data_IF_395445001889
#
_entry.id   IF_395445001889
#
_cell.length_a   1.000
_cell.length_b   1.000
_cell.length_c   1.000
_cell.angle_alpha   90.00
_cell.angle_beta   90.00
_cell.angle_gamma   90.00
#
_symmetry.space_group_name_H-M   'P 1'
#
loop_
_entity.id
_entity.type
_entity.pdbx_description
1 polymer ?
#
# COMPACT_ATOMS: atom_id res chain seq x y z
N UNK A 1 -16.92 28.36 2.17
CA UNK A 1 -17.63 27.02 1.91
C UNK A 1 -15.84 26.02 2.18
N UNK A 2 -16.20 24.66 2.88
CA UNK A 2 -15.25 23.88 3.34
C UNK A 2 -14.77 23.50 1.88
N UNK A 3 -14.07 23.01 1.12
CA UNK A 3 -13.83 22.45 0.29
C UNK A 3 -13.95 20.87 0.71
N UNK A 4 -14.99 20.18 0.16
CA UNK A 4 -14.90 18.63 0.45
C UNK A 4 -14.58 17.75 -0.53
N UNK A 5 -13.73 18.15 -1.38
CA UNK A 5 -12.77 17.61 -2.27
C UNK A 5 -11.51 16.33 -1.57
N UNK A 6 -11.03 15.46 -1.67
CA UNK A 6 -9.99 14.69 -0.84
C UNK A 6 -8.95 15.51 -1.61
N UNK A 7 -8.01 15.93 -0.84
CA UNK A 7 -6.66 16.74 -0.87
C UNK A 7 -5.64 15.74 -1.45
N UNK A 8 -4.87 16.14 -2.60
CA UNK A 8 -3.71 15.31 -2.71
C UNK A 8 -2.74 16.47 -2.51
N UNK A 9 -1.63 16.40 -1.95
CA UNK A 9 -0.14 17.47 -1.68
C UNK A 9 0.80 16.78 -2.59
N UNK A 10 1.25 17.95 -3.11
CA UNK A 10 1.98 16.99 -4.11
C UNK A 10 3.43 17.92 -3.60
N UNK A 11 4.07 16.92 -4.09
CA UNK A 11 5.99 16.99 -3.44
C UNK A 11 6.08 16.75 -4.34
N UNK A 12 7.18 18.09 -5.17
CA UNK A 12 8.04 17.85 -6.54
C UNK A 12 8.81 19.11 -6.22
N UNK A 13 10.44 19.20 -7.29
CA UNK A 13 11.03 19.92 -7.03
C UNK A 13 10.14 21.33 -8.17
N UNK A 14 10.78 22.23 -7.17
CA UNK A 14 10.22 23.94 -8.08
C UNK A 14 10.79 24.05 -9.10
N UNK A 15 11.57 23.35 -9.86
CA UNK A 15 12.28 24.12 -11.26
C UNK A 15 10.96 23.83 -12.51
N UNK A 16 11.61 24.78 -13.29
CA UNK A 16 10.39 25.45 -14.38
C UNK A 16 10.12 24.29 -15.34
N UNK A 17 10.95 23.30 -15.61
CA UNK A 17 11.01 21.93 -15.93
C UNK A 17 9.69 20.59 -15.83
N UNK A 18 9.46 21.17 -14.36
CA UNK A 18 8.28 20.64 -13.72
C UNK A 18 6.85 21.33 -13.79
N UNK A 19 6.73 22.48 -14.18
CA UNK A 19 5.38 22.89 -14.19
C UNK A 19 4.86 22.51 -15.16
N UNK A 20 4.90 22.17 -16.27
CA UNK A 20 3.78 21.54 -17.20
C UNK A 20 3.16 20.18 -16.58
N UNK A 21 4.37 19.21 -16.22
CA UNK A 21 4.34 17.73 -15.48
C UNK A 21 3.03 18.41 -14.24
N UNK A 22 3.59 19.16 -13.56
CA UNK A 22 2.50 19.98 -12.47
C UNK A 22 1.00 20.02 -12.81
N UNK A 23 1.22 20.98 -13.69
CA UNK A 23 -0.25 21.70 -14.13
C UNK A 23 -1.04 20.68 -15.04
N UNK A 24 -0.64 20.48 -15.74
CA UNK A 24 -1.02 19.47 -17.22
C UNK A 24 -1.24 18.01 -16.93
N UNK A 25 -0.19 17.49 -16.22
CA UNK A 25 -0.39 15.54 -15.65
C UNK A 25 -1.03 15.78 -14.27
N UNK A 26 -0.05 16.27 -13.16
CA UNK A 26 -0.70 15.93 -11.94
C UNK A 26 -2.45 16.72 -11.51
N UNK A 27 -2.19 18.11 -11.54
CA UNK A 27 -3.53 18.99 -11.55
C UNK A 27 -5.09 18.76 -12.00
N UNK A 28 -4.19 18.86 -13.24
CA UNK A 28 -5.68 18.50 -14.29
C UNK A 28 -6.12 17.09 -14.26
N UNK A 29 -5.04 15.96 -14.57
CA UNK A 29 -5.79 14.65 -13.89
C UNK A 29 -6.45 14.44 -12.45
N UNK A 30 -5.90 14.94 -11.49
CA UNK A 30 -6.49 15.47 -10.10
C UNK A 30 -7.64 15.59 -10.01
N UNK A 31 -8.03 17.14 -10.73
CA UNK A 31 -8.94 17.62 -11.20
C UNK A 31 -10.43 17.08 -11.80
N UNK A 32 -9.83 16.58 -12.64
CA UNK A 32 -10.68 15.45 -13.64
C UNK A 32 -11.36 14.23 -12.61
N UNK A 33 -10.94 14.04 -11.67
CA UNK A 33 -10.98 13.25 -10.91
C UNK A 33 -11.92 13.55 -9.75
N UNK A 34 -12.19 14.80 -9.31
CA UNK A 34 -12.92 15.40 -8.07
C UNK A 34 -12.04 15.26 -7.47
N UNK A 35 -10.50 15.55 -7.22
CA UNK A 35 -9.76 16.04 -6.49
C UNK A 35 -9.28 17.36 -6.35
N UNK A 36 -8.68 17.72 -4.89
CA UNK A 36 -7.72 19.36 -4.57
C UNK A 36 -6.30 18.80 -4.70
N UNK A 37 -5.56 19.35 -5.56
CA UNK A 37 -4.04 18.96 -5.83
C UNK A 37 -3.17 19.66 -5.62
N UNK A 38 -2.49 20.25 -4.64
CA UNK A 38 -1.79 21.74 -4.52
C UNK A 38 0.03 20.90 -4.30
N UNK A 39 0.44 22.21 -4.84
CA UNK A 39 1.88 22.59 -4.19
C UNK A 39 2.00 23.32 -3.26
N UNK A 40 2.98 23.22 -2.42
CA UNK A 40 3.17 24.25 -1.47
C UNK A 40 3.41 25.67 -1.74
N UNK A 41 3.79 26.12 -2.60
CA UNK A 41 4.04 27.10 -3.14
C UNK A 41 3.41 27.85 -4.15
N UNK A 42 1.95 27.29 -4.51
CA UNK A 42 0.46 27.87 -4.91
C UNK A 42 0.16 28.71 -4.03
N UNK A 43 0.16 28.72 -2.75
CA UNK A 43 -0.22 29.19 -1.95
C UNK A 43 0.72 30.17 -0.96
N UNK A 44 0.01 31.51 -0.38
CA UNK A 44 0.83 32.50 0.66
C UNK A 44 0.90 32.19 1.71
N UNK A 45 2.00 31.73 2.78
CA UNK A 45 2.18 32.38 4.25
C UNK A 45 2.57 32.82 4.64
N UNK A 46 2.92 33.46 6.28
CA UNK A 46 3.87 33.98 6.76
C UNK A 46 4.58 33.36 7.56
N UNK A 47 4.50 31.85 7.60
CA UNK A 47 4.90 30.73 8.40
C UNK A 47 6.33 29.83 7.80
N UNK A 48 7.30 29.53 8.39
CA UNK A 48 8.36 28.52 7.82
C UNK A 48 7.78 27.55 6.80
N UNK A 49 8.64 27.24 5.70
CA UNK A 49 8.30 26.47 4.66
C UNK A 49 8.17 25.28 5.03
N UNK A 50 9.08 24.87 5.69
CA UNK A 50 9.05 23.43 6.37
C UNK A 50 8.19 22.74 7.24
N UNK A 51 7.26 24.04 8.35
CA UNK A 51 6.81 23.79 9.04
C UNK A 51 5.21 23.23 8.28
N UNK A 52 4.82 24.26 7.03
CA UNK A 52 3.80 24.33 5.89
C UNK A 52 4.01 23.14 5.55
N UNK A 53 5.06 22.41 4.92
CA UNK A 53 5.13 21.06 4.04
C UNK A 53 4.47 20.07 5.07
N UNK A 54 5.03 19.99 6.47
CA UNK A 54 4.53 19.03 7.56
C UNK A 54 2.91 19.12 7.65
N UNK A 55 2.42 20.61 7.80
CA UNK A 55 1.12 20.80 7.96
C UNK A 55 0.44 20.36 6.98
N UNK A 56 0.31 20.61 5.60
CA UNK A 56 0.31 20.04 4.60
C UNK A 56 0.12 18.04 4.23
N UNK A 57 1.23 17.63 4.55
CA UNK A 57 1.51 16.31 4.81
C UNK A 57 0.50 15.50 5.52
N UNK A 58 0.58 16.23 6.93
CA UNK A 58 -0.56 15.68 7.58
C UNK A 58 -1.98 16.18 7.29
N UNK A 59 -2.38 16.92 6.73
CA UNK A 59 -3.98 17.44 6.13
C UNK A 59 -3.96 16.27 5.32
N UNK A 60 -3.39 16.22 3.79
CA UNK A 60 -3.37 14.94 2.65
C UNK A 60 -4.12 13.95 2.84
N UNK A 61 -4.94 13.78 2.11
CA UNK A 61 -5.52 12.37 1.87
C UNK A 61 -4.31 11.13 0.73
N UNK A 62 -3.70 12.13 0.02
CA UNK A 62 -2.75 11.65 -0.65
C UNK A 62 -1.67 12.07 -0.70
N UNK A 63 -0.59 11.79 -0.72
CA UNK A 63 0.12 12.51 -1.42
C UNK A 63 0.95 11.84 -2.72
N UNK A 64 1.64 12.46 -4.11
CA UNK A 64 1.91 12.63 -4.72
C UNK A 64 3.71 12.95 -4.68
N UNK A 65 4.16 12.14 -5.23
CA UNK A 65 5.79 12.92 -4.79
C UNK A 65 6.62 12.67 -6.61
N UNK A 66 7.26 13.69 -6.79
CA UNK A 66 8.02 13.22 -7.85
C UNK A 66 9.49 13.08 -7.74
N UNK A 67 10.04 12.15 -7.97
CA UNK A 67 11.44 11.64 -7.25
C UNK A 67 12.61 12.20 -8.37
N UNK A 68 12.00 12.32 -9.34
CA UNK A 68 12.80 12.99 -10.79
C UNK A 68 14.26 13.43 -10.48
N UNK A 69 15.40 12.73 -10.98
CA UNK A 69 17.04 13.84 -10.45
C UNK A 69 16.92 13.26 -9.33
N UNK A 70 16.28 12.51 -7.89
CA UNK A 70 16.72 12.30 -6.86
C UNK A 70 16.59 13.37 -6.09
N UNK A 71 15.90 14.23 -5.77
CA UNK A 71 16.06 15.69 -5.14
C UNK A 71 15.93 15.00 -3.46
N UNK A 72 16.95 15.77 -2.74
CA UNK A 72 16.72 14.95 -1.73
C UNK A 72 15.84 15.89 -0.71
N UNK A 73 15.14 17.09 -0.76
CA UNK A 73 14.49 17.06 -0.26
C UNK A 73 12.75 16.44 -0.40
N UNK A 74 12.62 16.41 -1.66
CA UNK A 74 11.63 15.58 -1.65
C UNK A 74 11.77 13.76 -1.14
N UNK A 75 12.46 13.33 -1.12
CA UNK A 75 13.12 12.16 -0.08
C UNK A 75 12.68 12.08 1.20
N UNK A 76 13.29 13.77 1.31
CA UNK A 76 12.78 13.93 2.93
C UNK A 76 11.82 13.87 3.25
N UNK A 77 10.93 14.66 3.04
CA UNK A 77 9.07 14.98 2.60
C UNK A 77 8.48 12.99 2.73
N UNK A 78 8.93 12.90 1.45
CA UNK A 78 8.17 11.63 0.97
C UNK A 78 8.79 10.17 2.54
N UNK A 79 9.93 10.56 3.05
CA UNK A 79 9.95 9.92 4.54
C UNK A 79 9.51 10.16 5.73
N UNK A 80 8.91 11.25 5.75
CA UNK A 80 8.19 11.93 6.61
C UNK A 80 6.87 11.75 6.43
N UNK A 81 6.09 11.62 5.03
CA UNK A 81 5.05 11.40 4.87
C UNK A 81 4.58 9.72 5.08
N UNK A 82 5.58 8.45 4.93
CA UNK A 82 5.92 7.33 5.29
C UNK A 82 5.34 7.11 6.36
N UNK A 83 6.18 7.70 7.20
CA UNK A 83 6.20 7.99 8.97
C UNK A 83 4.91 7.97 9.54
N UNK A 84 4.54 8.91 8.57
CA UNK A 84 2.96 9.36 9.34
C UNK A 84 2.04 8.44 8.42
N UNK A 85 2.42 7.59 7.81
CA UNK A 85 1.41 6.48 7.32
C UNK A 85 0.41 6.55 6.00
N UNK A 86 1.09 7.92 5.47
CA UNK A 86 0.45 8.65 4.34
C UNK A 86 0.50 7.82 3.42
N UNK A 87 -0.31 7.30 2.44
CA UNK A 87 -0.79 6.67 1.14
C UNK A 87 0.09 7.62 0.11
N UNK A 88 1.14 7.29 -0.38
CA UNK A 88 2.09 8.20 -1.43
C UNK A 88 2.01 6.83 -2.63
N UNK A 89 1.95 7.99 -3.92
CA UNK A 89 2.09 7.56 -5.31
C UNK A 89 3.08 7.98 -5.87
N UNK A 90 4.23 7.18 -6.00
CA UNK A 90 5.43 8.08 -5.87
C UNK A 90 5.67 8.01 -7.94
N UNK A 91 5.94 9.26 -8.55
CA UNK A 91 6.36 9.10 -9.89
C UNK A 91 8.14 9.66 -10.24
N UNK A 92 8.00 9.33 -11.38
CA UNK A 92 10.00 9.76 -12.39
C UNK A 92 9.72 9.15 -13.04
N UNK A 93 10.82 10.03 -14.11
CA UNK A 93 10.75 9.99 -15.58
C UNK A 93 11.80 8.86 -15.40
N UNK A 94 12.90 8.55 -14.72
CA UNK A 94 13.31 7.36 -14.70
C UNK A 94 13.32 6.50 -13.77
N UNK A 95 13.24 4.89 -13.86
CA UNK A 95 12.92 4.30 -12.95
C UNK A 95 14.82 3.74 -12.19
N UNK A 96 15.87 4.90 -12.84
CA UNK A 96 16.97 4.54 -11.73
C UNK A 96 16.84 5.76 -10.80
N UNK A 97 16.32 6.34 -10.81
CA UNK A 97 15.59 7.78 -10.05
C UNK A 97 15.20 7.07 -8.64
N UNK A 98 14.68 6.12 -8.75
CA UNK A 98 13.88 5.27 -7.37
C UNK A 98 15.25 4.87 -6.61
N UNK A 99 15.43 4.94 -5.32
CA UNK A 99 16.74 4.34 -4.69
C UNK A 99 16.18 2.74 -4.54
N UNK A 100 16.84 2.18 -4.37
CA UNK A 100 16.54 0.55 -4.01
C UNK A 100 15.25 0.11 -2.92
N UNK A 101 15.38 0.45 -1.86
CA UNK A 101 14.69 0.69 -0.84
C UNK A 101 13.59 1.01 -1.40
N UNK A 102 13.07 2.14 -2.29
CA UNK A 102 11.71 2.94 -2.78
C UNK A 102 11.69 2.01 -4.29
N UNK A 103 12.14 1.42 -4.50
CA UNK A 103 11.58 0.52 -6.21
C UNK A 103 10.84 -0.36 -6.03
N UNK A 104 10.40 -0.43 -5.10
CA UNK A 104 9.56 -2.02 -4.75
C UNK A 104 8.43 -1.25 -4.02
N UNK A 105 8.10 0.08 -3.69
CA UNK A 105 7.18 0.97 -3.70
C UNK A 105 6.61 1.58 -5.08
N UNK A 106 5.09 1.61 -5.36
CA UNK A 106 4.23 1.45 -6.11
C UNK A 106 4.54 3.31 -6.90
N UNK A 107 5.71 2.51 -7.96
CA UNK A 107 5.84 4.45 -8.96
C UNK A 107 5.32 3.93 -10.24
N UNK A 108 5.42 5.43 -10.34
CA UNK A 108 4.50 5.78 -12.04
C UNK A 108 6.52 6.35 -12.78
N UNK A 109 6.40 5.04 -13.82
CA UNK A 109 7.79 5.83 -14.39
C UNK A 109 6.99 6.30 -15.87
N UNK A 110 7.03 7.63 -15.81
CA UNK A 110 6.27 8.26 -16.94
C UNK A 110 7.62 8.94 -18.17
N UNK A 111 8.43 8.65 -18.22
CA UNK A 111 9.36 8.58 -19.10
C UNK A 111 9.16 10.12 -19.81
N UNK A 112 9.10 11.29 -19.07
CA UNK A 112 9.12 12.73 -19.33
C UNK A 112 7.41 13.12 -20.18
N UNK A 113 6.59 12.14 -20.40
CA UNK A 113 5.60 11.96 -21.47
C UNK A 113 4.35 12.21 -20.28
N UNK A 114 3.68 13.76 -20.08
CA UNK A 114 2.56 13.97 -19.81
C UNK A 114 1.59 12.96 -19.98
N UNK A 115 1.65 12.31 -21.91
CA UNK A 115 0.29 11.41 -21.66
C UNK A 115 0.72 9.94 -20.80
N UNK A 116 1.87 9.74 -21.05
CA UNK A 116 2.11 8.56 -20.02
C UNK A 116 1.30 8.83 -18.62
N UNK A 117 1.72 10.00 -18.19
CA UNK A 117 1.68 9.86 -16.88
C UNK A 117 -0.05 9.92 -16.41
N UNK A 118 -0.55 10.71 -17.10
CA UNK A 118 -2.03 11.31 -16.93
C UNK A 118 -2.34 9.68 -16.98
N UNK A 119 -2.59 8.90 -18.27
CA UNK A 119 -3.52 7.62 -18.21
C UNK A 119 -2.95 6.70 -16.63
N UNK A 120 -1.90 6.50 -16.49
CA UNK A 120 -0.99 5.92 -14.97
C UNK A 120 -1.79 6.12 -13.84
N UNK A 121 -1.79 7.93 -14.11
CA UNK A 121 -2.06 8.35 -12.58
C UNK A 121 -3.62 8.34 -12.04
N UNK A 122 -4.39 8.60 -13.60
CA UNK A 122 -5.90 7.88 -13.35
C UNK A 122 -5.87 6.49 -12.59
N UNK A 123 -5.55 5.59 -13.30
CA UNK A 123 -5.48 4.22 -12.35
C UNK A 123 -5.28 4.60 -11.00
N UNK A 124 -4.32 5.01 -10.72
CA UNK A 124 -3.53 5.18 -9.58
C UNK A 124 -4.42 6.09 -8.43
N UNK A 125 -4.76 6.93 -8.82
CA UNK A 125 -5.76 8.05 -8.17
C UNK A 125 -7.28 7.47 -7.76
N UNK A 126 -8.01 6.68 -8.52
CA UNK A 126 -9.14 6.28 -8.79
C UNK A 126 -8.81 4.66 -7.67
N UNK A 127 -7.86 4.26 -8.15
CA UNK A 127 -7.22 3.18 -6.54
C UNK A 127 -7.07 4.02 -5.32
N UNK A 128 -6.68 4.85 -4.93
CA UNK A 128 -6.80 5.32 -3.96
C UNK A 128 -7.63 6.15 -3.13
N UNK A 129 -9.02 6.72 -4.16
CA UNK A 129 -10.04 6.87 -4.07
C UNK A 129 -10.87 5.71 -2.90
N UNK A 130 -11.15 4.94 -4.05
CA UNK A 130 -11.39 3.71 -3.61
C UNK A 130 -11.19 3.50 -2.14
N UNK A 131 -9.90 3.38 -1.68
CA UNK A 131 -9.22 2.62 -0.45
C UNK A 131 -10.00 3.74 0.27
N UNK A 132 -9.56 5.26 0.24
CA UNK A 132 -9.91 6.32 0.82
C UNK A 132 -11.66 6.25 1.27
N UNK A 133 -12.63 6.15 0.02
CA UNK A 133 -14.11 6.01 0.18
C UNK A 133 -14.31 4.96 1.37
N UNK A 134 -13.51 3.67 0.99
CA UNK A 134 -13.33 2.33 1.99
C UNK A 134 -13.40 2.58 3.89
N UNK A 135 -12.13 3.52 3.29
CA UNK A 135 -11.77 3.72 5.53
C UNK A 135 -12.51 4.85 5.92
N UNK A 136 -13.16 5.93 5.16
CA UNK A 136 -14.14 6.93 5.29
C UNK A 136 -15.63 5.98 5.83
N UNK A 137 -16.05 5.43 4.84
CA UNK A 137 -17.52 4.98 4.94
C UNK A 137 -17.71 3.65 5.98
N UNK A 138 -16.41 2.77 6.14
CA UNK A 138 -16.15 1.82 7.16
C UNK A 138 -16.24 2.41 8.53
N UNK A 139 -15.18 3.30 8.98
CA UNK A 139 -14.35 3.79 9.92
C UNK A 139 -13.27 2.81 10.17
N UNK A 140 -13.42 2.12 9.03
CA UNK A 140 -12.34 0.46 9.83
C UNK A 140 -11.40 0.75 8.65
N UNK A 141 -10.16 0.93 10.00
CA UNK A 141 -8.41 1.01 9.10
C UNK A 141 -7.99 -0.83 9.50
N UNK A 142 -7.26 -1.29 8.02
CA UNK A 142 -6.98 -2.60 7.78
C UNK A 142 -5.95 -2.76 7.62
N UNK A 143 -4.37 -2.84 8.96
CA UNK A 143 -3.34 -3.03 8.36
C UNK A 143 -2.65 -4.34 8.47
N UNK A 144 -1.61 -4.39 7.42
CA UNK A 144 -0.89 -5.88 7.48
C UNK A 144 0.33 -5.39 7.55
N UNK A 145 0.92 -6.27 8.39
CA UNK A 145 2.44 -6.12 8.90
C UNK A 145 2.52 -7.87 9.34
N UNK A 146 4.38 -7.77 8.08
CA UNK A 146 5.10 -8.60 8.28
C UNK A 146 5.71 -8.62 9.35
N UNK A 147 5.83 -9.74 10.50
CA UNK A 147 6.54 -9.92 11.79
C UNK A 147 7.41 -10.87 11.93
N UNK A 148 7.90 -11.66 10.98
CA UNK A 148 9.03 -12.75 10.85
C UNK A 148 8.83 -13.03 9.70
N UNK A 149 9.52 -13.50 8.97
CA UNK A 149 10.45 -14.36 8.08
C UNK A 149 11.02 -15.56 8.04
N UNK A 150 10.99 -16.54 7.54
CA UNK A 150 12.06 -17.68 7.95
C UNK A 150 12.42 -18.39 6.74
N UNK A 151 13.60 -18.95 6.05
CA UNK A 151 13.81 -19.77 5.00
C UNK A 151 14.47 -20.95 5.64
N UNK A 152 13.45 -22.09 5.66
CA UNK A 152 13.38 -23.24 5.73
C UNK A 152 14.57 -23.82 3.96
N UNK A 153 15.79 -24.28 4.21
CA UNK A 153 16.22 -25.20 2.68
C UNK A 153 16.84 -26.09 3.67
N UNK A 154 16.58 -27.45 2.56
CA UNK A 154 17.14 -28.39 2.65
C UNK A 154 17.75 -29.04 1.01
N UNK A 155 17.80 -30.41 1.02
CA UNK A 155 18.27 -31.09 0.23
C UNK A 155 17.48 -31.42 -0.90
N UNK A 156 16.31 -30.57 -0.97
CA UNK A 156 15.00 -31.36 -1.45
C UNK A 156 14.66 -29.59 -2.23
N UNK A 157 14.45 -28.48 -1.83
CA UNK A 157 13.48 -27.48 -1.46
C UNK A 157 14.21 -26.19 -1.01
N UNK A 158 13.63 -25.11 -1.19
CA UNK A 158 13.74 -24.22 0.19
C UNK A 158 12.34 -23.74 -0.31
N UNK A 159 11.94 -23.04 1.45
CA UNK A 159 10.15 -23.11 1.42
C UNK A 159 11.03 -21.76 2.44
N UNK A 160 10.25 -20.49 2.02
CA UNK A 160 9.63 -19.62 3.00
C UNK A 160 8.63 -19.43 3.55
N UNK A 161 8.71 -18.87 4.78
CA UNK A 161 7.53 -18.96 5.44
C UNK A 161 7.62 -17.20 6.30
N UNK A 162 6.27 -17.07 6.14
CA UNK A 162 6.18 -15.87 7.03
C UNK A 162 4.92 -15.38 7.82
N UNK A 163 5.29 -14.56 8.79
CA UNK A 163 4.22 -14.33 9.63
C UNK A 163 3.60 -12.84 9.61
N UNK A 164 2.71 -12.81 9.08
CA UNK A 164 1.72 -11.80 8.76
C UNK A 164 0.45 -11.54 9.85
N UNK A 165 0.79 -9.91 10.22
CA UNK A 165 -0.44 -9.70 11.51
C UNK A 165 -0.77 -9.11 10.85
N UNK A 166 -2.83 -9.24 10.81
CA UNK A 166 -3.97 -8.22 10.53
C UNK A 166 -4.53 -7.48 11.40
N UNK A 167 -4.01 -6.56 11.62
CA UNK A 167 -4.55 -5.57 12.62
C UNK A 167 -6.14 -4.54 11.85
N UNK A 168 -6.79 -4.62 12.88
CA UNK A 168 -8.32 -3.67 12.37
C UNK A 168 -8.63 -2.92 13.64
N UNK A 169 -8.61 -1.57 13.42
CA UNK A 169 -9.57 -0.76 13.92
C UNK A 169 -10.78 -0.26 13.77
N UNK A 170 -11.26 0.21 14.70
CA UNK A 170 -12.87 0.63 14.31
C UNK A 170 -12.48 3.02 14.70
N UNK A 171 -11.90 3.48 13.97
CA UNK A 171 -11.91 4.75 14.12
C UNK A 171 -13.35 5.30 13.98
N UNK A 172 -14.79 4.99 13.26
CA UNK A 172 -15.96 5.42 13.27
C UNK A 172 -16.46 5.60 14.61
N UNK A 173 -17.62 6.51 14.58
CA UNK A 173 -18.37 6.98 15.78
C UNK A 173 -19.14 5.59 15.75
N UNK A 174 -19.78 4.83 15.09
CA UNK A 174 -20.48 3.53 15.11
C UNK A 174 -19.85 2.53 15.31
N UNK A 175 -20.23 1.55 15.88
CA UNK A 175 -20.21 -0.17 15.94
C UNK A 175 -19.57 -0.52 14.68
N UNK A 176 -18.59 -0.82 14.35
CA UNK A 176 -18.38 -1.61 13.06
C UNK A 176 -18.62 -3.29 13.16
N UNK A 177 -19.63 -3.54 12.30
CA UNK A 177 -20.60 -4.66 12.30
C UNK A 177 -19.96 -6.34 11.93
N UNK A 178 -20.81 -6.96 12.08
CA UNK A 178 -20.80 -8.42 12.11
C UNK A 178 -19.72 -8.97 11.02
N UNK A 179 -18.66 -8.73 11.22
CA UNK A 179 -17.13 -9.57 10.96
C UNK A 179 -17.77 -10.62 10.32
N UNK A 180 -17.65 -11.45 9.36
CA UNK A 180 -18.29 -12.87 9.33
C UNK A 180 -17.11 -13.61 8.51
N UNK A 181 -16.55 -13.00 7.76
CA UNK A 181 -15.25 -13.65 7.49
C UNK A 181 -14.10 -12.49 7.23
N UNK A 182 -12.73 -13.16 7.31
CA UNK A 182 -11.17 -11.86 6.95
C UNK A 182 -10.62 -13.05 5.75
N UNK A 183 -10.81 -12.26 4.56
CA UNK A 183 -10.27 -13.17 3.67
C UNK A 183 -8.68 -12.37 3.25
N UNK A 184 -7.88 -13.42 2.86
CA UNK A 184 -6.73 -12.84 2.29
C UNK A 184 -6.79 -13.74 0.42
N UNK A 185 -6.19 -12.53 0.01
CA UNK A 185 -6.01 -12.53 -1.33
C UNK A 185 -4.60 -12.39 -2.03
N UNK A 186 -4.07 -13.82 -2.57
CA UNK A 186 -3.14 -13.66 -2.68
C UNK A 186 -2.77 -14.07 -4.14
N UNK A 187 -0.90 -14.17 -4.95
CA UNK A 187 -0.77 -14.86 -5.79
C UNK A 187 -0.91 -16.69 -5.74
N UNK A 188 -0.05 -17.30 -6.66
CA UNK A 188 -0.48 -18.91 -6.40
C UNK A 188 1.31 -19.50 -5.44
N UNK A 189 1.16 -20.32 -5.29
CA UNK A 189 1.90 -21.31 -4.56
C UNK A 189 1.77 -20.78 -3.03
N UNK A 190 0.92 -20.44 -2.37
CA UNK A 190 0.85 -19.93 -0.83
C UNK A 190 0.00 -21.03 -0.16
N UNK A 191 0.25 -21.39 1.01
CA UNK A 191 -0.41 -21.61 1.86
C UNK A 191 -0.47 -21.15 2.97
N UNK A 192 -2.12 -20.96 3.48
CA UNK A 192 -1.94 -20.09 4.88
C UNK A 192 -2.59 -20.69 6.11
N UNK A 193 -2.39 -20.71 7.52
CA UNK A 193 -2.77 -21.34 8.10
C UNK A 193 -2.99 -20.35 9.25
N UNK A 194 -4.43 -20.43 10.11
CA UNK A 194 -4.53 -19.56 11.51
C UNK A 194 -4.54 -20.63 12.62
N UNK A 195 -3.86 -20.06 13.81
CA UNK A 195 -3.56 -20.84 14.92
C UNK A 195 -3.19 -22.00 14.28
N UNK A 196 -2.03 -22.60 13.64
CA UNK A 196 -1.38 -23.55 13.36
C UNK A 196 -2.60 -24.65 12.53
N UNK A 197 -3.77 -24.46 12.22
CA UNK A 197 -4.25 -25.11 11.52
C UNK A 197 -4.47 -24.45 9.74
N UNK A 198 -4.29 -25.04 8.92
CA UNK A 198 -4.39 -24.54 7.58
C UNK A 198 -5.77 -24.23 6.77
N UNK A 199 -5.86 -22.89 6.58
CA UNK A 199 -6.82 -21.91 6.15
C UNK A 199 -7.94 -22.81 4.94
N UNK A 200 -9.45 -22.64 5.07
CA UNK A 200 -9.64 -22.68 3.91
C UNK A 200 -9.13 -22.31 3.07
N UNK A 201 -9.59 -22.75 1.51
CA UNK A 201 -8.86 -21.93 0.37
C UNK A 201 -9.51 -22.44 -1.14
N UNK A 202 -9.74 -21.15 -2.09
CA UNK A 202 -9.68 -21.77 -2.83
C UNK A 202 -9.77 -20.49 -3.92
N UNK A 203 -10.08 -20.58 -5.23
CA UNK A 203 -9.46 -19.92 -6.66
C UNK A 203 -9.79 -18.11 -6.04
N UNK A 204 -8.89 -17.43 -6.77
CA UNK A 204 -10.11 -15.75 -6.46
C UNK A 204 -10.99 -15.69 -7.50
N UNK A 205 -11.67 -15.02 -7.00
CA UNK A 205 -12.99 -14.04 -7.47
C UNK A 205 -12.67 -12.93 -7.73
N UNK A 206 -11.45 -12.36 -7.82
CA UNK A 206 -10.93 -11.31 -8.44
C UNK A 206 -9.12 -11.40 -8.79
N UNK A 207 -9.75 -11.03 -10.76
CA UNK A 207 -8.71 -11.24 -11.29
C UNK A 207 -6.82 -10.74 -11.38
N UNK A 208 -6.82 -10.08 -10.33
CA UNK A 208 -5.62 -9.45 -9.57
C UNK A 208 -5.29 -10.78 -9.15
N UNK A 209 -5.66 -11.27 -8.43
CA UNK A 209 -4.92 -12.35 -7.57
C UNK A 209 -5.19 -13.95 -8.18
N UNK A 210 -4.93 -14.82 -7.83
CA UNK A 210 -4.91 -16.34 -7.95
C UNK A 210 -5.58 -17.20 -6.91
N UNK A 211 -5.16 -16.83 -5.71
CA UNK A 211 -5.78 -17.97 -4.45
C UNK A 211 -6.73 -17.06 -3.28
N UNK A 212 -7.53 -17.19 -2.40
CA UNK A 212 -7.96 -16.38 -1.98
C UNK A 212 -8.02 -17.58 -0.15
N UNK A 213 -7.71 -16.77 0.88
CA UNK A 213 -7.52 -17.59 2.08
C UNK A 213 -8.27 -17.17 2.83
N UNK A 214 -9.69 -18.30 3.22
CA UNK A 214 -10.36 -17.53 4.72
C UNK A 214 -10.25 -17.16 6.27
N UNK A 215 -10.15 -16.49 6.92
CA UNK A 215 -9.81 -16.73 7.94
C UNK A 215 -10.84 -16.38 9.37
N UNK A 216 -11.11 -16.95 10.54
CA UNK A 216 -11.75 -16.92 11.37
C UNK A 216 -11.26 -15.03 12.27
N UNK A 217 -12.54 -14.22 12.33
CA UNK A 217 -12.10 -13.07 12.54
C UNK A 217 -12.07 -13.23 14.46
N UNK A 218 -11.21 -13.06 15.07
CA UNK A 218 -11.06 -12.99 16.72
C UNK A 218 -12.10 -12.39 17.28
N UNK A 219 -12.69 -11.23 16.80
CA UNK A 219 -13.74 -10.06 17.10
C UNK A 219 -14.35 -10.22 15.93
N UNK A 220 -15.98 -10.24 16.13
CA UNK A 220 -16.91 -10.02 15.16
C UNK A 220 -17.63 -8.52 14.80
N UNK A 221 -17.71 -7.97 16.44
CA UNK A 221 -17.81 -6.70 16.52
C UNK A 221 -16.66 -5.71 17.01
N UNK A 222 -16.70 -4.44 16.26
CA UNK A 222 -15.46 -3.64 16.87
C UNK A 222 -16.36 -2.25 17.40
N UNK A 223 -15.90 -1.90 18.63
CA UNK A 223 -17.05 -0.71 19.20
C UNK A 223 -16.32 0.14 18.24
N UNK A 224 -16.79 1.45 18.53
CA UNK A 224 -16.07 2.96 18.52
C UNK A 224 -14.71 2.60 19.17
N UNK A 225 -13.70 3.09 18.58
CA UNK A 225 -12.33 2.60 19.14
C UNK A 225 -11.54 1.63 19.10
N UNK A 226 -12.80 0.30 19.06
CA UNK A 226 -12.72 -0.76 19.22
C UNK A 226 -11.05 -1.09 18.28
N UNK A 227 -10.89 -2.71 18.68
CA UNK A 227 -10.03 -2.80 18.21
C UNK A 227 -9.79 -4.71 17.96
N UNK A 228 -9.32 -5.35 16.57
CA UNK A 228 -9.03 -6.63 16.51
C UNK A 228 -7.98 -7.37 15.71
N UNK A 229 -7.46 -8.25 16.35
CA UNK A 229 -6.19 -8.47 15.36
C UNK A 229 -6.00 -10.17 15.39
N UNK A 230 -5.40 -10.23 13.83
CA UNK A 230 -5.71 -12.02 13.50
C UNK A 230 -4.17 -12.09 13.26
N UNK A 231 -3.43 -13.22 13.59
CA UNK A 231 -2.01 -13.65 13.21
C UNK A 231 -1.98 -15.10 11.67
N UNK A 232 -1.61 -15.06 11.12
CA UNK A 232 -1.52 -16.09 9.88
C UNK A 232 -0.13 -16.17 9.18
N UNK A 233 -0.08 -17.45 9.36
CA UNK A 233 1.40 -17.78 8.45
C UNK A 233 1.34 -18.06 7.34
N UNK A 234 1.99 -18.07 6.54
CA UNK A 234 2.09 -18.14 4.90
C UNK A 234 3.20 -19.24 4.93
N UNK A 235 2.96 -19.74 4.06
CA UNK A 235 4.25 -21.15 3.48
C UNK A 235 4.39 -21.11 2.21
N UNK A 236 5.45 -20.91 1.42
CA UNK A 236 5.43 -20.80 -0.45
C UNK A 236 6.54 -21.91 -0.45
N UNK A 237 6.67 -22.88 -1.67
CA UNK A 237 7.87 -23.23 -1.64
C UNK A 237 8.61 -22.20 -3.05
N UNK A 238 9.77 -21.86 -2.96
CA UNK A 238 10.96 -21.14 -3.66
C UNK A 238 11.35 -21.62 -4.65
N UNK A 239 11.88 -22.63 -4.66
CA UNK A 239 12.88 -23.24 -5.12
C UNK A 239 12.82 -25.23 -5.13
N UNK A 240 12.97 -25.89 -6.08
CA UNK A 240 12.91 -27.25 -5.83
C UNK A 240 14.37 -27.73 -6.53
N UNK A 241 15.52 -28.20 -5.65
CA UNK A 241 16.67 -28.68 -6.22
C UNK A 241 16.79 -29.50 -7.57
N UNK A 242 15.73 -29.97 -8.02
CA UNK A 242 16.05 -30.85 -9.40
C UNK A 242 15.52 -30.03 -10.11
N UNK A 243 15.07 -28.36 -10.20
CA UNK A 243 14.44 -27.42 -11.02
C UNK A 243 15.72 -26.22 -11.37
N UNK A 244 15.75 -26.05 -9.90
CA UNK A 244 16.40 -24.89 -9.50
C UNK A 244 18.02 -24.99 -8.80
N UNK A 245 19.11 -24.08 -9.18
CA UNK A 245 19.87 -24.06 -7.58
C UNK A 245 18.99 -23.10 -6.79
N UNK A 246 19.70 -23.71 -5.08
CA UNK A 246 19.08 -23.08 -4.21
C UNK A 246 19.85 -22.03 -3.61
N UNK A 247 19.42 -20.85 -2.90
CA UNK A 247 19.94 -19.99 -2.87
C UNK A 247 19.62 -19.97 -1.07
N UNK A 248 20.46 -19.03 -0.51
CA UNK A 248 20.44 -18.99 1.00
C UNK A 248 19.67 -17.47 1.53
N UNK A 249 18.90 -17.21 0.14
CA UNK A 249 18.07 -15.93 0.49
C UNK A 249 17.41 -15.80 -0.82
N UNK A 250 16.03 -15.42 -0.84
CA UNK A 250 15.41 -14.95 -1.81
C UNK A 250 14.10 -14.08 -1.35
N UNK A 251 14.05 -13.18 -2.33
CA UNK A 251 13.01 -11.98 -2.35
C UNK A 251 11.65 -12.43 -3.02
N UNK A 252 10.93 -12.46 -1.91
CA UNK A 252 9.08 -12.53 -2.37
C UNK A 252 8.65 -11.09 -2.61
N UNK A 253 8.39 -10.93 -3.45
CA UNK A 253 7.27 -9.95 -4.13
C UNK A 253 6.08 -10.11 -4.36
N UNK A 254 5.13 -9.35 -4.26
CA UNK A 254 3.78 -9.75 -4.80
C UNK A 254 2.71 -8.52 -4.10
N UNK A 255 1.17 -8.74 -4.74
CA UNK A 255 0.49 -8.12 -4.07
C UNK A 255 -0.58 -9.46 -3.41
N UNK A 256 -1.32 -8.72 -2.21
CA UNK A 256 -2.09 -8.49 -1.51
C UNK A 256 -3.00 -8.13 -1.41
N UNK A 257 -4.26 -8.64 -1.26
CA UNK A 257 -5.79 -7.78 -0.49
C UNK A 257 -6.32 -8.23 0.61
N UNK A 258 -6.62 -7.43 1.33
CA UNK A 258 -7.38 -8.33 2.62
C UNK A 258 -8.43 -7.84 2.69
N UNK A 259 -10.00 -8.56 2.33
CA UNK A 259 -11.27 -8.19 2.59
C UNK A 259 -12.10 -8.44 3.40
N UNK A 260 -12.09 -7.61 4.43
CA UNK A 260 -13.03 -8.14 5.95
C UNK A 260 -14.82 -8.14 5.11
N UNK A 261 -15.26 -9.17 5.11
CA UNK A 261 -16.64 -9.44 4.36
C UNK A 261 -17.75 -8.81 6.10
N UNK A 262 -18.83 -8.58 5.98
CA UNK A 262 -20.01 -8.72 7.10
C UNK A 262 -21.13 -8.94 6.23
N UNK A 263 -22.30 -9.24 6.78
CA UNK A 263 -23.34 -9.38 6.07
C UNK A 263 -24.25 -8.55 5.53
N UNK A 264 -23.59 -7.30 5.18
CA UNK A 264 -24.15 -6.14 4.32
C UNK A 264 -22.86 -5.87 3.35
N UNK A 265 -21.88 -5.98 3.67
CA UNK A 265 -21.14 -5.50 2.64
C UNK A 265 -19.69 -6.35 2.24
N UNK A 266 -18.65 -5.75 1.72
CA UNK A 266 -17.40 -6.59 1.86
C UNK A 266 -16.64 -4.59 2.02
N UNK A 267 -15.21 -5.02 2.68
CA UNK A 267 -14.35 -4.12 2.42
C UNK A 267 -12.78 -4.58 2.30
N UNK A 268 -12.70 -4.24 1.08
CA UNK A 268 -10.92 -4.10 0.47
C UNK A 268 -9.79 -3.42 0.83
N UNK A 269 -8.55 -3.67 1.68
CA UNK A 269 -8.10 -3.20 1.77
C UNK A 269 -6.27 -3.67 1.00
N UNK A 270 -5.89 -3.42 0.16
CA UNK A 270 -4.77 -3.19 -0.91
C UNK A 270 -3.47 -3.41 -0.28
N UNK A 271 -2.78 -4.39 -0.49
CA UNK A 271 -1.58 -4.32 0.60
C UNK A 271 -0.05 -4.44 -0.64
N UNK A 272 0.68 -4.65 -0.63
CA UNK A 272 1.98 -4.66 -1.31
C UNK A 272 3.12 -5.66 -0.59
N UNK A 273 3.35 -6.91 -0.74
CA UNK A 273 4.52 -7.98 -0.08
C UNK A 273 5.23 -7.45 -0.36
N UNK A 274 6.08 -7.16 0.33
CA UNK A 274 7.68 -7.46 -0.06
C UNK A 274 8.70 -8.10 1.33
N UNK A 275 8.82 -9.64 1.06
CA UNK A 275 9.65 -10.01 2.09
C UNK A 275 10.92 -10.77 1.68
N UNK A 276 11.84 -10.32 2.58
CA UNK A 276 13.23 -11.01 2.26
C UNK A 276 13.65 -12.71 3.05
N UNK A 277 13.45 -13.16 3.08
CA UNK A 277 13.93 -14.72 3.77
C UNK A 277 14.83 -15.04 3.07
N UNK A 278 15.56 -15.07 4.34
CA UNK A 278 16.82 -15.76 4.52
C UNK A 278 17.14 -16.83 5.21
N UNK A 279 18.10 -17.49 5.40
CA UNK A 279 18.28 -19.03 5.77
C UNK A 279 19.61 -18.04 7.30
N UNK A 280 18.78 -17.91 8.21
CA UNK A 280 19.90 -17.37 9.35
C UNK A 280 20.06 -18.28 10.29
N UNK A 281 21.22 -19.40 9.96
CA UNK A 281 21.75 -20.11 10.97
C UNK A 281 21.98 -19.40 12.73
N UNK A 282 21.04 -19.96 13.44
CA UNK A 282 21.17 -19.75 14.67
C UNK A 282 22.68 -20.45 15.36
#
# INVERSE_FOLDING_TARGET
>A
MIDKRPFVFVLMPFHHDFQDIYKLGIKQTAEELGLRAERVDEQLYEEPMLERIYQQIKAADIIIADMTKQNPNVFYEVGYAHAKGKRCILLTQNASDIPFDLKQHRHIVYAGSITNLKEALVTNLQWALKQLSTERSSGLSVKCTLVSENLELNKHYAKGTVRLVIDMHNHGESVFGEIESIILYVGQGWEFAQHGQVSPQTDSDDPRFKKRHAFSPLARRLTPGGWSQIVVTGTKILGWAHRDELHETYKISGRAMIRIATAAKTYDFDKTLEIEVSDIPF
#
